data_IF_449607779409
#
_entry.id   IF_449607779409
#
_cell.length_a   1.000
_cell.length_b   1.000
_cell.length_c   1.000
_cell.angle_alpha   90.00
_cell.angle_beta   90.00
_cell.angle_gamma   90.00
#
_symmetry.space_group_name_H-M   'P 1'
#
loop_
_entity.id
_entity.type
_entity.pdbx_description
1 polymer ?
#
# COMPACT_ATOMS: atom_id res chain seq x y z
N UNK A 1 8.81 -8.95 28.77
CA UNK A 1 8.82 -8.19 27.75
C UNK A 1 7.85 -7.13 27.98
N UNK A 2 8.26 -5.79 27.53
CA UNK A 2 7.27 -4.77 27.36
C UNK A 2 6.85 -4.57 26.22
N UNK A 3 5.04 -4.01 26.09
CA UNK A 3 4.73 -4.18 24.60
C UNK A 3 5.24 -2.97 23.87
N UNK A 4 6.23 -2.17 24.02
CA UNK A 4 7.43 -2.00 23.12
C UNK A 4 8.35 -2.56 22.36
N UNK A 5 9.29 -3.30 23.36
CA UNK A 5 10.02 -4.15 23.01
C UNK A 5 9.31 -5.23 21.80
N UNK A 6 8.30 -5.69 22.28
CA UNK A 6 7.39 -6.65 21.66
C UNK A 6 7.29 -6.50 20.26
N UNK A 7 6.57 -5.09 19.92
CA UNK A 7 6.58 -3.95 18.88
C UNK A 7 7.75 -3.78 17.67
N UNK A 8 8.86 -3.49 18.53
CA UNK A 8 10.14 -3.17 18.07
C UNK A 8 10.98 -4.53 17.17
N UNK A 9 10.83 -5.97 18.23
CA UNK A 9 10.86 -6.52 17.57
C UNK A 9 10.12 -7.65 16.34
N UNK A 10 8.62 -7.30 16.51
CA UNK A 10 7.80 -7.43 15.30
C UNK A 10 8.44 -6.77 14.22
N UNK A 11 8.49 -5.84 14.24
CA UNK A 11 9.24 -4.92 12.70
C UNK A 11 10.44 -5.12 12.53
N UNK A 12 11.35 -5.97 13.80
CA UNK A 12 12.61 -6.31 12.66
C UNK A 12 12.46 -7.71 12.27
N UNK A 13 11.53 -8.48 13.06
CA UNK A 13 11.24 -9.96 11.68
C UNK A 13 10.77 -9.30 10.92
N UNK A 14 9.84 -8.24 10.87
CA UNK A 14 9.17 -8.27 9.06
C UNK A 14 10.06 -7.72 8.09
N UNK A 15 10.92 -7.07 8.92
CA UNK A 15 12.49 -6.53 8.01
C UNK A 15 13.26 -6.91 7.76
N UNK A 16 13.35 -8.21 8.53
CA UNK A 16 14.47 -8.93 8.38
C UNK A 16 14.07 -10.60 7.25
N UNK A 17 12.70 -10.30 7.36
CA UNK A 17 11.74 -11.83 6.36
C UNK A 17 11.95 -11.19 5.10
N UNK A 18 11.86 -9.39 4.71
CA UNK A 18 11.58 -8.98 3.63
C UNK A 18 13.04 -8.87 3.14
N UNK A 19 14.29 -9.13 3.66
CA UNK A 19 15.49 -9.07 3.61
C UNK A 19 16.22 -10.40 2.75
N UNK A 20 15.75 -11.09 3.87
CA UNK A 20 16.15 -12.52 3.63
C UNK A 20 15.13 -12.72 2.38
N UNK A 21 14.00 -12.31 1.88
CA UNK A 21 13.63 -12.54 0.47
C UNK A 21 14.00 -12.00 -0.55
N UNK A 22 14.42 -10.78 -0.43
CA UNK A 22 15.22 -10.66 -1.44
C UNK A 22 16.86 -11.16 -1.77
N UNK A 23 16.95 -11.25 -0.55
CA UNK A 23 18.76 -12.27 -0.86
C UNK A 23 18.61 -13.30 -1.83
N UNK A 24 17.24 -14.10 -0.97
CA UNK A 24 16.87 -15.24 -1.68
C UNK A 24 17.07 -15.60 -3.35
N UNK A 25 15.59 -14.54 -3.54
CA UNK A 25 14.84 -14.31 -4.61
C UNK A 25 16.71 -13.46 -5.38
N UNK A 26 17.27 -12.90 -5.11
CA UNK A 26 18.71 -12.31 -5.85
C UNK A 26 19.82 -13.68 -6.04
N UNK A 27 19.65 -15.02 -5.53
CA UNK A 27 20.21 -16.29 -5.88
C UNK A 27 19.51 -16.71 -7.12
N UNK A 28 18.14 -16.73 -6.63
CA UNK A 28 17.47 -18.05 -7.38
C UNK A 28 16.93 -17.53 -9.08
N UNK A 29 16.40 -16.08 -9.09
CA UNK A 29 16.18 -15.69 -10.30
C UNK A 29 16.95 -15.69 -11.01
N UNK A 30 18.36 -14.95 -10.87
CA UNK A 30 19.47 -15.13 -11.88
C UNK A 30 19.79 -16.46 -12.60
N UNK A 31 19.51 -17.41 -11.79
CA UNK A 31 19.87 -19.28 -12.18
C UNK A 31 18.70 -19.48 -13.49
N UNK A 32 17.74 -19.21 -13.43
CA UNK A 32 16.72 -19.30 -14.54
C UNK A 32 16.77 -18.41 -15.66
N UNK A 33 17.34 -18.95 -16.67
CA UNK A 33 17.33 -19.01 -18.37
C UNK A 33 16.08 -18.30 -18.70
N UNK A 34 15.82 -16.87 -18.59
CA UNK A 34 14.56 -16.39 -19.21
C UNK A 34 15.13 -15.43 -20.35
N UNK A 35 14.97 -15.50 -21.72
CA UNK A 35 15.23 -15.19 -22.25
C UNK A 35 14.31 -13.26 -22.88
N UNK A 36 13.06 -13.81 -22.91
CA UNK A 36 11.85 -12.86 -22.53
C UNK A 36 12.09 -12.21 -21.70
N UNK A 37 12.59 -10.51 -21.77
CA UNK A 37 12.65 -9.59 -20.82
C UNK A 37 11.26 -9.36 -19.98
N UNK A 38 9.57 -9.52 -20.59
CA UNK A 38 8.65 -9.03 -19.67
C UNK A 38 8.68 -10.43 -18.86
N UNK A 39 8.67 -11.17 -19.42
CA UNK A 39 8.36 -12.62 -18.51
C UNK A 39 9.59 -12.65 -17.45
N UNK A 40 10.88 -11.75 -17.62
CA UNK A 40 12.32 -12.04 -16.60
C UNK A 40 11.79 -11.47 -15.63
N UNK A 41 11.06 -9.83 -15.96
CA UNK A 41 10.73 -9.19 -15.34
C UNK A 41 9.59 -9.59 -14.14
N UNK A 42 8.43 -10.32 -14.73
CA UNK A 42 7.79 -10.85 -13.66
C UNK A 42 8.16 -11.88 -13.11
N UNK A 43 9.18 -12.75 -12.98
CA UNK A 43 9.48 -13.65 -12.19
C UNK A 43 10.36 -12.74 -11.31
N UNK A 44 11.23 -11.56 -11.41
CA UNK A 44 12.40 -10.97 -10.55
C UNK A 44 11.39 -9.87 -9.73
N UNK A 45 10.29 -9.52 -10.19
CA UNK A 45 9.13 -8.89 -9.17
C UNK A 45 8.94 -9.40 -8.67
N UNK A 46 7.88 -10.47 -8.71
CA UNK A 46 7.14 -11.68 -8.27
C UNK A 46 7.60 -12.34 -7.28
N UNK A 47 9.08 -13.16 -7.31
CA UNK A 47 9.75 -13.80 -6.37
C UNK A 47 9.73 -13.33 -5.02
N UNK A 48 10.35 -12.60 -4.68
CA UNK A 48 10.85 -11.89 -3.64
C UNK A 48 9.61 -11.51 -2.85
N UNK A 49 8.34 -11.05 -3.45
CA UNK A 49 7.23 -11.06 -3.02
C UNK A 49 6.35 -12.21 -2.25
N UNK A 50 6.74 -12.99 -3.09
CA UNK A 50 6.45 -14.29 -2.75
C UNK A 50 6.76 -15.34 -1.79
N UNK A 51 8.24 -15.22 -1.50
CA UNK A 51 8.76 -15.28 -0.60
C UNK A 51 8.76 -14.61 0.66
N UNK A 52 8.27 -13.51 0.79
CA UNK A 52 8.07 -12.48 1.69
C UNK A 52 6.69 -12.86 2.02
N UNK A 53 5.81 -12.68 1.26
CA UNK A 53 4.61 -13.24 1.73
C UNK A 53 4.54 -14.60 2.78
N UNK A 54 5.18 -15.53 2.16
CA UNK A 54 5.61 -16.84 2.64
C UNK A 54 5.74 -16.87 4.14
N UNK A 55 7.14 -15.66 4.00
CA UNK A 55 7.71 -15.70 5.35
C UNK A 55 6.92 -14.79 6.37
N UNK A 56 5.79 -14.04 5.70
CA UNK A 56 4.86 -13.20 6.69
C UNK A 56 3.33 -14.22 7.48
N UNK A 57 3.34 -14.84 6.52
CA UNK A 57 2.60 -15.88 6.55
C UNK A 57 3.02 -16.79 7.78
N UNK A 58 3.66 -17.98 7.59
CA UNK A 58 4.52 -18.60 8.53
C UNK A 58 4.79 -17.95 10.09
N UNK A 59 5.74 -16.85 9.79
CA UNK A 59 6.15 -15.94 11.50
C UNK A 59 4.37 -15.58 11.52
N UNK A 60 3.52 -15.11 11.06
CA UNK A 60 2.39 -14.76 11.51
C UNK A 60 1.69 -15.96 12.35
N UNK A 61 1.34 -17.35 11.52
CA UNK A 61 1.16 -18.68 11.77
C UNK A 61 1.88 -19.21 13.07
N UNK A 62 3.30 -19.35 13.18
CA UNK A 62 3.75 -20.22 14.38
C UNK A 62 4.77 -19.27 15.25
N UNK A 63 4.51 -17.61 15.15
CA UNK A 63 5.54 -17.55 16.24
C UNK A 63 4.00 -16.48 16.63
N UNK A 64 3.80 -15.53 15.84
CA UNK A 64 2.07 -14.58 16.97
C UNK A 64 0.85 -15.41 17.14
N UNK A 65 0.70 -16.21 16.31
CA UNK A 65 -0.53 -16.82 16.44
C UNK A 65 -1.87 -15.63 16.58
N UNK A 66 -1.46 -14.68 15.43
CA UNK A 66 -2.68 -13.41 15.81
C UNK A 66 -3.50 -13.99 14.98
N UNK A 67 -4.75 -13.67 15.21
CA UNK A 67 -6.27 -14.23 14.63
C UNK A 67 -6.09 -14.00 13.03
N UNK A 68 -6.84 -14.87 12.45
CA UNK A 68 -6.51 -15.11 10.80
C UNK A 68 -7.49 -13.90 10.44
N UNK A 69 -6.53 -12.74 9.87
CA UNK A 69 -8.05 -11.97 9.03
C UNK A 69 -8.45 -12.41 8.14
N UNK A 70 -10.17 -11.79 8.44
CA UNK A 70 -11.21 -12.27 7.45
C UNK A 70 -10.36 -11.49 5.82
N UNK A 71 -9.64 -12.00 5.15
CA UNK A 71 -9.26 -11.95 3.77
C UNK A 71 -10.78 -11.96 2.95
N UNK A 72 -11.81 -11.67 2.99
CA UNK A 72 -13.11 -12.23 2.50
C UNK A 72 -14.11 -11.72 3.49
N UNK A 73 -14.05 -10.46 3.80
CA UNK A 73 -15.40 -9.61 4.65
C UNK A 73 -16.39 -9.73 4.00
N UNK A 74 -17.70 -9.84 4.13
CA UNK A 74 -19.14 -9.74 3.73
C UNK A 74 -19.05 -8.29 2.83
N UNK A 75 -18.60 -7.24 3.44
CA UNK A 75 -18.29 -5.97 3.34
C UNK A 75 -17.32 -5.52 2.58
N UNK A 76 -16.76 -6.31 1.59
CA UNK A 76 -15.59 -5.90 0.62
C UNK A 76 -15.40 -4.56 -0.57
N UNK A 77 -16.94 -4.41 -0.68
CA UNK A 77 -17.24 -3.70 -1.35
C UNK A 77 -18.08 -2.51 -0.56
N UNK A 78 -17.16 -1.06 -0.44
CA UNK A 78 -18.03 -0.21 -0.20
C UNK A 78 -18.03 1.44 -0.76
N UNK A 79 -18.92 1.70 -1.71
CA UNK A 79 -19.15 2.61 -2.53
C UNK A 79 -18.53 4.19 -2.17
N UNK A 80 -18.65 4.45 -1.11
CA UNK A 80 -18.13 6.16 -0.09
C UNK A 80 -16.80 5.42 -0.06
N UNK A 81 -16.27 4.46 0.42
CA UNK A 81 -14.89 4.10 1.37
C UNK A 81 -13.83 3.86 -0.27
N UNK A 82 -14.56 3.44 -1.07
CA UNK A 82 -13.98 3.45 -2.33
C UNK A 82 -13.99 4.72 -3.69
N UNK A 83 -14.82 5.87 -3.13
CA UNK A 83 -14.90 7.06 -4.11
C UNK A 83 -13.67 7.88 -2.96
N UNK A 84 -14.04 7.83 -1.59
CA UNK A 84 -13.59 8.77 -1.00
C UNK A 84 -11.86 8.06 -0.79
N UNK A 85 -11.32 7.30 -1.06
CA UNK A 85 -9.81 6.51 -1.03
C UNK A 85 -9.15 6.67 -2.92
N UNK A 86 -10.50 6.89 -3.77
CA UNK A 86 -9.60 6.75 -5.60
C UNK A 86 -9.45 8.78 -5.22
N UNK A 87 -10.46 9.37 -4.68
CA UNK A 87 -10.03 10.94 -4.72
C UNK A 87 -9.21 11.36 -3.95
N UNK A 88 -8.88 10.85 -2.92
CA UNK A 88 -7.14 11.04 -2.08
C UNK A 88 -6.38 10.64 -2.77
N UNK A 89 -6.29 9.52 -3.33
CA UNK A 89 -4.92 8.87 -4.41
C UNK A 89 -4.91 10.36 -5.53
N UNK A 90 -5.68 10.31 -6.21
CA UNK A 90 -5.46 11.68 -6.85
C UNK A 90 -5.07 12.68 -6.62
N UNK A 91 -5.81 13.29 -5.43
CA UNK A 91 -5.38 14.51 -4.83
C UNK A 91 -3.87 13.96 -4.42
N UNK A 92 -3.57 13.03 -3.88
CA UNK A 92 -1.86 12.96 -3.43
C UNK A 92 -1.19 13.66 -4.73
N UNK A 93 -1.13 12.43 -6.02
CA UNK A 93 -0.52 12.03 -6.78
C UNK A 93 -0.31 13.75 -7.56
N UNK A 94 -1.68 14.55 -7.86
CA UNK A 94 -1.50 16.11 -8.18
C UNK A 94 -0.86 16.69 -6.96
N UNK A 95 -1.23 17.28 -5.69
CA UNK A 95 -0.14 18.03 -5.16
C UNK A 95 0.93 17.40 -4.55
N UNK A 96 1.76 16.38 -4.91
CA UNK A 96 2.90 15.77 -4.29
C UNK A 96 3.88 15.90 -5.76
N UNK A 97 3.03 15.92 -6.91
CA UNK A 97 4.24 16.47 -7.83
C UNK A 97 5.17 16.92 -8.28
N UNK A 98 4.51 18.45 -7.56
CA UNK A 98 5.35 19.41 -7.75
C UNK A 98 7.07 19.17 -7.07
N UNK A 99 6.90 17.99 -5.70
CA UNK A 99 7.88 17.96 -4.50
C UNK A 99 8.48 16.92 -5.18
N UNK A 100 7.95 16.03 -5.80
CA UNK A 100 8.48 14.74 -6.78
C UNK A 100 9.61 15.00 -7.57
N UNK A 101 9.41 16.19 -8.40
CA UNK A 101 10.65 16.79 -9.27
C UNK A 101 11.30 17.24 -8.92
N UNK A 102 12.05 17.73 -7.44
CA UNK A 102 13.25 17.71 -6.23
C UNK A 102 13.63 16.54 -5.77
N UNK A 103 13.27 15.53 -6.18
CA UNK A 103 13.60 14.21 -5.81
C UNK A 103 14.89 13.58 -6.80
N UNK A 104 15.60 13.45 -6.46
CA UNK A 104 16.29 12.10 -7.56
C UNK A 104 15.47 10.95 -8.20
N UNK A 105 15.09 11.24 -9.10
CA UNK A 105 14.88 10.31 -9.86
C UNK A 105 15.36 9.23 -10.50
N UNK A 106 15.45 8.33 -9.90
CA UNK A 106 16.03 7.43 -11.07
C UNK A 106 15.06 6.53 -12.26
N UNK A 107 15.26 6.64 -13.69
CA UNK A 107 14.48 5.85 -14.55
C UNK A 107 14.82 4.46 -14.24
N UNK A 108 14.01 3.67 -14.36
CA UNK A 108 13.97 2.42 -14.03
C UNK A 108 13.71 1.83 -15.58
N UNK A 109 14.06 0.96 -16.13
CA UNK A 109 13.99 0.23 -17.45
C UNK A 109 12.46 -0.34 -17.11
N UNK A 110 11.57 -0.21 -17.58
CA UNK A 110 10.77 -0.89 -17.29
C UNK A 110 9.98 -1.41 -18.52
N UNK A 111 10.20 -2.72 -18.38
CA UNK A 111 9.67 -3.00 -20.15
C UNK A 111 8.24 -2.73 -20.48
N UNK A 112 7.74 -2.64 -21.69
CA UNK A 112 6.60 -2.25 -22.19
C UNK A 112 5.76 -3.75 -22.53
N UNK A 113 5.87 -4.60 -22.04
CA UNK A 113 4.96 -5.62 -22.65
C UNK A 113 3.86 -6.09 -21.76
N UNK A 114 3.07 -6.71 -22.01
CA UNK A 114 1.67 -7.14 -21.15
C UNK A 114 2.06 -7.82 -19.63
N UNK A 115 3.53 -8.54 -19.68
CA UNK A 115 3.45 -9.15 -18.51
C UNK A 115 3.69 -8.33 -17.19
N UNK A 116 4.37 -7.04 -18.24
CA UNK A 116 5.08 -6.10 -17.22
C UNK A 116 3.98 -5.46 -16.49
N UNK A 117 2.93 -5.38 -17.37
CA UNK A 117 1.71 -4.43 -16.94
C UNK A 117 0.83 -5.73 -16.62
N UNK A 118 0.49 -7.01 -16.56
CA UNK A 118 -0.57 -7.96 -15.70
C UNK A 118 0.17 -7.37 -13.91
N UNK A 119 1.97 -7.33 -14.30
CA UNK A 119 2.40 -7.59 -13.07
C UNK A 119 2.34 -6.40 -11.83
N UNK A 120 2.55 -5.21 -12.67
CA UNK A 120 2.77 -4.12 -11.85
C UNK A 120 0.85 -3.68 -11.66
N UNK A 121 -0.13 -3.66 -12.50
CA UNK A 121 -1.26 -3.75 -12.17
C UNK A 121 -2.34 -4.33 -11.47
N UNK A 122 -1.82 -5.52 -11.60
CA UNK A 122 -2.99 -6.60 -11.07
C UNK A 122 -1.92 -7.49 -9.49
N UNK A 123 -0.51 -8.15 -10.39
CA UNK A 123 -0.27 -9.21 -9.56
C UNK A 123 0.39 -8.33 -7.99
N UNK A 124 0.80 -7.72 -8.19
CA UNK A 124 1.70 -6.56 -7.51
C UNK A 124 0.71 -6.15 -6.36
N UNK A 125 0.05 -5.42 -6.78
CA UNK A 125 -1.43 -4.81 -5.95
C UNK A 125 -2.05 -5.99 -4.62
N UNK A 126 -2.23 -7.16 -5.35
CA UNK A 126 -3.04 -8.20 -5.08
C UNK A 126 -1.82 -8.77 -3.44
N UNK A 127 -0.31 -8.96 -4.25
CA UNK A 127 0.35 -9.49 -3.66
C UNK A 127 1.07 -9.06 -2.22
N UNK A 128 1.02 -7.33 -2.72
CA UNK A 128 1.41 -6.19 -1.52
C UNK A 128 -0.01 -6.22 -0.23
N UNK A 129 -0.56 -6.02 -0.88
CA UNK A 129 -2.26 -6.19 0.43
C UNK A 129 -2.26 -6.94 0.86
N UNK A 130 -1.77 -8.19 0.47
CA UNK A 130 -1.46 -9.78 1.35
C UNK A 130 -0.92 -9.39 2.34
N UNK A 131 0.42 -9.29 2.14
CA UNK A 131 1.44 -9.01 2.71
C UNK A 131 1.63 -7.77 3.29
N UNK A 132 0.76 -6.68 3.34
CA UNK A 132 0.80 -5.26 3.87
C UNK A 132 0.02 -5.73 5.00
N UNK A 133 -1.56 -5.77 4.53
CA UNK A 133 -3.04 -5.29 5.44
C UNK A 133 -2.93 -6.80 6.01
N UNK A 134 -2.92 -7.97 4.93
CA UNK A 134 -3.09 -9.09 5.89
C UNK A 134 -1.75 -9.61 6.83
N UNK A 135 -0.64 -9.61 6.36
CA UNK A 135 0.15 -9.73 7.09
C UNK A 135 0.59 -9.04 8.07
N UNK A 136 1.30 -7.92 7.78
CA UNK A 136 2.17 -6.80 8.73
C UNK A 136 1.23 -6.21 9.71
N UNK A 137 -0.12 -5.99 9.12
CA UNK A 137 -0.43 -4.91 10.03
C UNK A 137 -0.97 -5.81 11.17
N UNK A 138 -1.82 -7.34 10.88
CA UNK A 138 -2.26 -8.11 12.13
C UNK A 138 -1.27 -8.44 12.78
N UNK A 139 0.42 -9.08 12.43
CA UNK A 139 1.10 -8.72 12.95
C UNK A 139 1.21 -7.68 14.51
N UNK A 140 1.38 -6.64 13.76
CA UNK A 140 1.37 -5.15 14.49
C UNK A 140 0.05 -5.11 15.42
N UNK A 141 -1.21 -5.24 14.84
CA UNK A 141 -2.14 -5.40 16.06
C UNK A 141 -1.51 -5.96 17.26
N UNK A 142 -1.17 -7.42 17.33
CA UNK A 142 -1.10 -8.09 18.46
C UNK A 142 -0.40 -7.52 19.16
N UNK A 143 0.74 -6.45 18.89
CA UNK A 143 1.28 -5.17 19.89
C UNK A 143 0.99 -4.07 20.07
N UNK A 144 0.61 -3.39 18.74
CA UNK A 144 0.14 -2.11 18.70
C UNK A 144 -1.41 -1.66 18.48
N UNK A 145 -1.61 -0.57 18.79
CA UNK A 145 -3.01 0.13 18.39
C UNK A 145 -3.67 -0.04 17.23
N UNK A 146 -4.63 0.08 16.67
CA UNK A 146 -4.41 -0.40 15.19
C UNK A 146 -4.31 0.51 14.41
N UNK A 147 -4.26 2.38 14.66
CA UNK A 147 -3.40 3.50 14.43
C UNK A 147 -2.06 3.07 14.08
N UNK A 148 -1.06 2.87 14.76
CA UNK A 148 0.12 2.83 14.79
C UNK A 148 0.64 1.42 13.76
N UNK A 149 -0.42 0.68 13.99
CA UNK A 149 -0.34 -0.75 12.86
C UNK A 149 -0.43 -0.29 11.76
N UNK A 150 -1.28 0.54 11.76
CA UNK A 150 -1.75 1.01 9.92
C UNK A 150 -0.40 1.89 9.82
N UNK A 151 0.47 2.63 10.63
CA UNK A 151 1.46 4.50 10.25
C UNK A 151 2.75 2.90 9.79
N UNK A 152 2.64 1.79 10.84
CA UNK A 152 3.67 0.85 10.34
C UNK A 152 4.09 -0.01 9.40
N UNK A 153 2.98 -0.40 8.55
CA UNK A 153 2.58 -1.11 8.07
C UNK A 153 2.84 -0.30 6.65
N UNK A 154 1.84 0.91 6.56
CA UNK A 154 2.31 1.80 5.50
C UNK A 154 3.75 2.68 5.42
N UNK A 155 4.94 2.27 6.31
CA UNK A 155 5.68 2.64 6.67
C UNK A 155 6.52 1.83 6.04
N UNK A 156 6.54 0.56 6.28
CA UNK A 156 7.33 -0.58 6.01
C UNK A 156 6.98 -1.07 4.19
N UNK A 157 6.08 -0.26 3.60
CA UNK A 157 5.09 -0.63 2.44
C UNK A 157 6.05 0.49 1.40
N UNK A 158 5.91 1.37 2.22
CA UNK A 158 6.49 2.94 1.39
C UNK A 158 8.57 2.32 1.98
N UNK A 159 9.27 1.82 2.87
CA UNK A 159 10.46 1.50 2.27
C UNK A 159 10.68 0.50 1.41
N UNK A 160 9.82 -0.33 1.20
CA UNK A 160 9.95 -1.62 0.26
C UNK A 160 10.52 -1.08 -1.33
N UNK A 161 9.93 0.15 -1.60
CA UNK A 161 9.99 0.77 -2.73
C UNK A 161 11.47 1.30 -3.02
N UNK A 162 12.11 1.23 -2.22
CA UNK A 162 13.53 1.42 -2.38
C UNK A 162 14.03 2.97 -3.09
N UNK A 163 12.86 3.89 -3.68
CA UNK A 163 13.86 4.67 -3.98
C UNK A 163 12.82 5.84 -3.18
N UNK A 164 13.30 7.11 -3.02
CA UNK A 164 12.72 8.08 -1.91
C UNK A 164 11.15 8.99 -2.48
N UNK A 165 11.21 8.87 -3.68
CA UNK A 165 10.25 9.46 -4.07
C UNK A 165 8.74 9.00 -3.93
N UNK A 166 9.04 7.53 -4.87
CA UNK A 166 8.34 6.71 -4.95
C UNK A 166 7.88 5.84 -3.18
N UNK A 167 8.87 5.65 -2.13
CA UNK A 167 8.55 5.51 -1.48
C UNK A 167 7.83 6.33 0.15
N UNK A 168 7.58 7.43 -0.09
CA UNK A 168 6.59 8.62 -0.05
C UNK A 168 5.48 8.34 -0.35
N UNK A 169 5.49 8.64 -1.65
CA UNK A 169 4.10 7.84 -2.39
C UNK A 169 3.01 6.41 -1.94
N UNK A 170 4.11 6.20 -2.34
CA UNK A 170 3.35 4.30 -1.22
C UNK A 170 3.69 4.58 0.21
N UNK A 171 4.30 5.07 0.81
CA UNK A 171 3.81 5.54 2.39
C UNK A 171 2.38 6.21 2.11
N UNK A 172 2.25 7.28 1.51
CA UNK A 172 0.45 7.78 2.13
C UNK A 172 -0.10 6.85 1.39
N UNK A 173 0.08 6.73 -0.15
CA UNK A 173 -1.03 5.75 -0.23
C UNK A 173 -1.43 4.45 0.11
N UNK A 174 -0.36 3.57 0.89
CA UNK A 174 -0.39 3.28 2.30
C UNK A 174 -1.34 2.92 3.45
N UNK A 175 -1.50 4.41 4.17
CA UNK A 175 -1.45 5.07 4.68
C UNK A 175 -3.39 5.18 4.42
N UNK A 176 -4.02 5.19 3.03
CA UNK A 176 -4.93 5.08 2.41
C UNK A 176 -5.80 3.99 2.34
N UNK A 177 -4.81 2.79 2.22
CA UNK A 177 -5.16 1.25 1.63
C UNK A 177 -5.54 1.22 2.97
N UNK A 178 -4.84 1.35 4.53
CA UNK A 178 -4.90 0.57 5.44
C UNK A 178 -6.51 1.37 6.11
N UNK A 179 -6.88 2.56 5.73
CA UNK A 179 -7.78 3.29 6.07
C UNK A 179 -9.10 2.54 5.67
N UNK A 180 -8.90 1.89 4.57
CA UNK A 180 -9.54 1.27 3.45
C UNK A 180 -10.52 -0.06 3.99
N UNK A 181 -9.27 -0.71 4.58
CA UNK A 181 -9.03 -1.97 5.17
C UNK A 181 -9.90 -1.86 6.41
N UNK A 182 -9.43 -1.11 7.50
CA UNK A 182 -10.09 -0.67 8.63
C UNK A 182 -11.59 -0.95 8.64
N UNK A 183 -11.95 0.13 7.51
CA UNK A 183 -13.26 0.69 7.66
C UNK A 183 -13.95 -0.72 6.94
N UNK A 184 -13.55 -1.24 5.89
CA UNK A 184 -14.06 -2.42 5.53
C UNK A 184 -13.88 -3.79 5.51
N UNK A 185 -13.06 -3.93 6.73
CA UNK A 185 -12.65 -5.07 7.10
C UNK A 185 -12.25 -6.65 6.30
N UNK A 186 -12.20 -5.98 5.19
CA UNK A 186 -11.93 -6.64 3.84
C UNK A 186 -11.11 -6.28 3.02
N UNK A 187 -9.83 -6.96 2.97
CA UNK A 187 -8.66 -6.77 1.79
C UNK A 187 -9.15 -6.48 0.44
N UNK A 188 -10.16 -6.74 0.01
CA UNK A 188 -10.88 -6.06 -1.49
C UNK A 188 -10.88 -4.97 -1.67
N UNK A 189 -11.02 -4.55 -0.52
CA UNK A 189 -10.97 -2.61 -0.55
C UNK A 189 -9.31 -2.27 -1.13
N UNK A 190 -8.68 -2.17 -0.08
CA UNK A 190 -7.34 -1.70 -0.46
C UNK A 190 -6.79 -2.37 -1.71
N UNK A 191 -7.11 -3.58 -1.77
CA UNK A 191 -6.65 -3.85 -3.21
C UNK A 191 -7.04 -3.51 -4.51
N UNK A 192 -8.51 -3.02 -4.38
CA UNK A 192 -8.93 -2.28 -5.83
C UNK A 192 -8.23 -0.85 -5.51
N UNK A 193 -8.64 -0.07 -4.48
CA UNK A 193 -8.06 0.85 -4.61
C UNK A 193 -6.33 0.86 -5.09
N UNK A 194 -5.86 -0.06 -4.70
CA UNK A 194 -4.28 -0.09 -5.16
C UNK A 194 -4.01 -1.09 -6.70
N UNK A 195 -4.73 -1.24 -7.40
CA UNK A 195 -4.97 -1.75 -8.78
C UNK A 195 -5.22 -0.33 -9.17
N UNK A 196 -6.17 0.61 -9.08
CA UNK A 196 -6.52 1.76 -9.70
C UNK A 196 -5.16 2.97 -9.26
N UNK A 197 -4.40 2.90 -8.21
CA UNK A 197 -3.38 3.70 -7.83
C UNK A 197 -2.10 3.28 -9.34
N UNK A 198 -2.17 2.04 -9.40
CA UNK A 198 -0.88 1.31 -9.97
C UNK A 198 -1.88 1.52 -11.78
N UNK A 199 -2.60 1.56 -12.11
CA UNK A 199 -3.47 2.08 -13.33
C UNK A 199 -3.05 3.53 -13.46
N UNK A 200 -3.43 4.45 -12.89
CA UNK A 200 -3.23 6.00 -12.99
C UNK A 200 -1.47 5.66 -13.19
N UNK A 201 -0.66 5.53 -11.89
CA UNK A 201 0.93 5.72 -11.95
C UNK A 201 1.58 5.27 -13.23
N UNK A 202 0.72 3.42 -13.98
CA UNK A 202 1.32 3.51 -15.42
C UNK A 202 0.85 3.90 -16.22
N UNK A 203 -0.14 4.31 -16.37
CA UNK A 203 -0.46 5.73 -17.49
C UNK A 203 0.60 6.69 -17.63
N UNK A 204 0.25 7.26 -16.05
CA UNK A 204 1.30 8.25 -16.30
C UNK A 204 2.89 8.44 -16.50
N UNK A 205 3.11 7.01 -16.08
CA UNK A 205 4.64 6.36 -16.48
C UNK A 205 4.78 6.83 -18.10
N UNK A 206 3.56 5.79 -18.52
CA UNK A 206 3.91 6.22 -20.32
C UNK A 206 4.10 7.40 -21.06
N UNK A 207 3.26 8.52 -20.36
CA UNK A 207 3.40 9.94 -20.85
C UNK A 207 4.94 10.67 -20.17
N UNK A 208 5.43 10.01 -19.20
CA UNK A 208 6.43 10.73 -17.84
C UNK A 208 8.12 10.15 -19.64
N UNK A 209 8.19 8.82 -19.86
CA UNK A 209 8.92 8.23 -21.58
C UNK A 209 8.42 9.48 -22.35
N UNK A 210 7.81 10.50 -22.60
CA UNK A 210 7.64 11.65 -23.38
C UNK A 210 8.06 12.97 -22.89
N UNK A 211 8.69 12.70 -21.61
CA UNK A 211 9.65 14.33 -21.39
C UNK A 211 7.81 15.36 -20.87
N UNK A 212 6.94 14.20 -20.57
CA UNK A 212 5.46 15.26 -19.74
C UNK A 212 5.03 14.32 -18.75
N UNK A 213 5.17 15.52 -17.67
CA UNK A 213 4.92 15.11 -15.82
C UNK A 213 3.21 15.88 -15.43
N UNK A 214 2.46 14.96 -14.92
CA UNK A 214 1.00 15.54 -14.78
C UNK A 214 1.59 17.21 -14.66
N UNK A 215 2.30 17.77 -13.95
CA UNK A 215 2.40 18.71 -13.78
C UNK A 215 2.56 19.39 -15.05
N UNK A 216 2.44 19.11 -16.09
CA UNK A 216 3.19 19.76 -17.12
C UNK A 216 1.34 19.79 -18.22
N UNK A 217 0.43 18.98 -17.38
CA UNK A 217 -0.38 18.36 -17.96
C UNK A 217 -1.09 19.53 -17.84
N UNK A 218 -1.11 19.09 -16.67
CA UNK A 218 -2.55 20.17 -15.41
C UNK A 218 -1.89 21.42 -15.79
N UNK A 219 -0.24 21.51 -15.30
CA UNK A 219 -0.02 23.34 -15.06
C UNK A 219 -0.21 23.75 -16.19
N UNK A 220 -0.21 23.15 -17.64
CA UNK A 220 -0.60 24.27 -18.82
C UNK A 220 -2.03 24.90 -18.84
N UNK A 221 -3.10 23.99 -17.87
CA UNK A 221 -4.14 24.43 -17.54
C UNK A 221 -4.54 25.79 -17.10
N UNK A 222 -5.38 26.96 -17.63
CA UNK A 222 -5.96 28.11 -16.70
C UNK A 222 -6.18 27.97 -15.67
N UNK A 223 -6.84 26.64 -15.10
CA UNK A 223 -7.35 26.24 -13.97
C UNK A 223 -6.19 25.77 -12.58
N UNK A 224 -5.38 25.51 -13.49
CA UNK A 224 -4.18 24.69 -12.43
C UNK A 224 -4.20 25.09 -11.09
N UNK A 225 -4.15 26.31 -10.69
CA UNK A 225 -4.05 26.62 -8.69
C UNK A 225 -5.24 26.62 -8.48
N UNK A 226 -6.25 26.82 -9.03
CA UNK A 226 -7.94 26.15 -8.50
C UNK A 226 -8.09 24.93 -8.04
N UNK A 227 -7.58 23.91 -9.43
CA UNK A 227 -7.36 22.76 -9.09
C UNK A 227 -6.60 21.60 -7.67
N UNK A 228 -5.23 22.48 -7.92
CA UNK A 228 -4.49 22.38 -7.10
C UNK A 228 -4.70 22.81 -5.69
N UNK A 229 -5.76 23.79 -5.33
CA UNK A 229 -6.28 24.48 -3.95
C UNK A 229 -7.14 23.43 -3.82
N UNK A 230 -8.21 23.14 -4.68
CA UNK A 230 -9.19 21.94 -4.10
C UNK A 230 -8.59 20.59 -3.95
N UNK A 231 -7.46 20.02 -4.43
CA UNK A 231 -6.98 19.02 -3.89
C UNK A 231 -6.31 19.13 -2.63
N UNK A 232 -5.60 20.31 -2.62
CA UNK A 232 -5.22 20.64 -1.29
C UNK A 232 -6.83 20.47 -0.51
N UNK A 233 -7.39 20.82 -0.33
CA UNK A 233 -8.40 21.17 0.98
C UNK A 233 -8.98 19.18 1.06
N UNK A 234 -9.66 18.62 -0.26
CA UNK A 234 -9.43 17.08 0.00
C UNK A 234 -8.60 16.58 0.76
N UNK A 235 -7.03 16.98 0.74
CA UNK A 235 -6.08 16.53 1.24
C UNK A 235 -6.43 16.40 2.90
N UNK A 236 -6.92 18.07 3.08
CA UNK A 236 -6.83 18.05 4.52
C UNK A 236 -8.22 17.39 5.29
N UNK A 237 -9.38 17.60 4.25
CA UNK A 237 -10.43 16.97 4.73
C UNK A 237 -10.18 15.51 5.12
N UNK A 238 -9.41 14.67 3.85
CA UNK A 238 -9.25 13.32 4.13
C UNK A 238 -8.38 13.02 4.89
N UNK A 239 -7.18 13.88 5.48
CA UNK A 239 -6.14 13.19 6.63
C UNK A 239 -6.96 13.77 8.00
N UNK A 240 -8.28 14.62 8.27
CA UNK A 240 -9.29 15.13 9.27
C UNK A 240 -9.82 13.34 9.40
N UNK A 241 -10.52 12.80 8.41
CA UNK A 241 -11.06 12.16 8.25
C UNK A 241 -10.64 10.78 8.65
N UNK A 242 -9.39 10.49 8.13
CA UNK A 242 -8.66 9.45 8.18
C UNK A 242 -8.10 9.20 9.78
N UNK A 243 -8.09 10.69 10.61
CA UNK A 243 -7.44 10.65 11.77
C UNK A 243 -8.77 10.26 12.53
N UNK A 244 -10.13 10.90 12.29
CA UNK A 244 -11.47 10.49 13.31
C UNK A 244 -11.24 8.50 12.97
N UNK A 245 -11.37 8.21 12.01
CA UNK A 245 -11.86 7.04 11.53
C UNK A 245 -10.12 5.91 12.83
N UNK A 246 -8.91 6.07 12.72
CA UNK A 246 -8.04 5.38 13.38
C UNK A 246 -8.78 5.70 14.81
N UNK A 247 -9.01 7.09 15.48
CA UNK A 247 -9.16 7.27 16.83
C UNK A 247 -10.62 6.74 17.15
N UNK A 248 -11.10 6.28 16.36
CA UNK A 248 -12.43 5.65 16.57
C UNK A 248 -12.21 4.05 16.83
N UNK A 249 -11.04 3.45 15.92
CA UNK A 249 -10.65 1.77 16.11
C UNK A 249 -9.85 2.22 17.07
N UNK A 250 -8.90 2.82 17.51
CA UNK A 250 -8.46 2.71 18.70
C UNK A 250 -8.75 2.50 20.03
N UNK A 251 -10.24 3.32 19.95
CA UNK A 251 -11.35 3.49 21.11
C UNK A 251 -12.26 2.51 21.67
N UNK A 252 -12.31 1.56 20.19
CA UNK A 252 -13.19 0.06 19.99
C UNK A 252 -12.16 -0.70 20.70
N UNK A 253 -10.73 -0.61 20.46
CA UNK A 253 -10.00 -1.70 21.15
C UNK A 253 -9.65 -1.75 22.06
N UNK A 254 -9.77 -0.34 22.90
CA UNK A 254 -9.83 -0.28 24.35
C UNK A 254 -11.15 -0.62 24.91
N UNK A 255 -11.87 -0.49 24.51
CA UNK A 255 -13.32 -0.98 25.00
C UNK A 255 -13.73 -2.20 24.85
N UNK A 256 -12.30 -3.52 24.28
CA UNK A 256 -12.83 -4.38 24.01
C UNK A 256 -13.65 -4.98 22.70
N UNK A 257 -13.83 -4.12 22.42
CA UNK A 257 -14.70 -4.37 21.08
C UNK A 257 -13.30 -4.51 19.85
N UNK A 258 -14.05 -5.26 18.53
CA UNK A 258 -13.35 -5.21 17.46
C UNK A 258 -13.72 -4.67 16.15
N UNK A 259 -12.70 -4.48 15.26
CA UNK A 259 -12.72 -3.70 14.23
C UNK A 259 -14.18 -3.57 13.60
N UNK A 260 -14.28 -5.18 13.64
CA UNK A 260 -15.86 -5.32 12.81
C UNK A 260 -17.32 -4.57 13.24
N UNK A 261 -16.54 -3.79 14.48
CA UNK A 261 -17.88 -3.19 15.28
C UNK A 261 -17.80 -1.39 14.08
N UNK A 262 -16.62 -1.12 13.58
CA UNK A 262 -16.74 -0.33 12.66
C UNK A 262 -17.51 0.01 11.93
N UNK A 263 -18.05 -0.77 11.40
CA UNK A 263 -19.05 -0.95 10.16
C UNK A 263 -20.78 -0.48 10.84
N UNK A 264 -21.01 0.09 11.12
CA UNK A 264 -22.84 0.07 11.01
C UNK A 264 -23.41 -1.16 10.65
N UNK A 265 -23.85 -1.47 11.59
CA UNK A 265 -24.84 -2.69 11.21
C UNK A 265 -25.50 -2.74 10.76
N UNK A 266 -26.46 -2.76 9.66
CA UNK A 266 -27.61 -2.48 8.49
C UNK A 266 -28.31 -3.08 9.43
N UNK A 267 -29.28 -2.02 9.66
CA UNK A 267 -30.27 -2.44 10.27
C UNK A 267 -31.03 -3.64 9.49
N UNK A 268 -31.69 -4.63 10.33
CA UNK A 268 -32.41 -5.45 10.38
C UNK A 268 -33.70 -5.30 9.75
#
# INVERSE_FOLDING_TARGET
MSKLLKCVCDIVAVAAIGVVAMLLAGVVVPVIDISNVDIRFLVSYTTPMLLMLTGVVLYNRFVKKAEETTLWGPRGFSPTVHMWGLLLLVALAIVLSPLMRLLPAHQQDIPSGVWTVVTLVFIAPVVEELIFRGGVFSIMRGTCSPTLAAVISALLFGVMHGQVAIAIEAFLAGVVFSYAYILTQSIFAPIILHIFNNVIAYVLLQFTYQDYTISDFIGALPSFNIIYCIMLIVIILGVVHIGITYRRADKLIKEGKTLRDMTPQRGE
#
